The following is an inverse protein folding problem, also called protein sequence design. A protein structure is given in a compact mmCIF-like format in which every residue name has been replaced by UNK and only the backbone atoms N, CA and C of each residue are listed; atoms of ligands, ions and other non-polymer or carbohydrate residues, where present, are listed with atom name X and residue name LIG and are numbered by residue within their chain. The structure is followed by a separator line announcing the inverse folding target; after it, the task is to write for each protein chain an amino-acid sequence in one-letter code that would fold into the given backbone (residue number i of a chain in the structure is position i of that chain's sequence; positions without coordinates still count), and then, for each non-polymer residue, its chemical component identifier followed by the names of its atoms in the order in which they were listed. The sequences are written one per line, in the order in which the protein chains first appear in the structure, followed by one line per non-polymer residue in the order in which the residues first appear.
data_IF_695463402975
#
_entry.id   IF_695463402975
#
_cell.length_a   1.000
_cell.length_b   1.000
_cell.length_c   1.000
_cell.angle_alpha   90.00
_cell.angle_beta   90.00
_cell.angle_gamma   90.00
#
_symmetry.space_group_name_H-M   'P 1'
#
loop_
_entity.id
_entity.type
_entity.pdbx_description
1 polymer ?
#
# COMPACT_ATOMS: atom_id res chain seq x y z
N UNK A 1 3.95 -9.00 -63.10
CA UNK A 1 3.99 -7.49 -62.41
C UNK A 1 3.68 -8.16 -61.04
N UNK A 2 4.71 -8.27 -60.16
CA UNK A 2 4.58 -8.68 -59.10
C UNK A 2 4.59 -7.32 -57.77
N UNK A 3 3.48 -7.22 -57.88
CA UNK A 3 2.88 -6.06 -56.15
C UNK A 3 3.90 -6.28 -55.57
N UNK A 4 5.19 -5.57 -55.51
CA UNK A 4 5.58 -5.64 -53.85
C UNK A 4 5.10 -4.76 -52.98
N UNK A 5 4.40 -5.36 -51.81
CA UNK A 5 3.47 -4.84 -50.66
C UNK A 5 4.58 -3.92 -49.80
N UNK A 6 5.10 -2.85 -49.99
CA UNK A 6 5.78 -1.98 -49.09
C UNK A 6 5.23 -2.18 -47.69
N UNK A 7 5.57 -2.63 -47.08
CA UNK A 7 4.92 -2.82 -45.68
C UNK A 7 4.50 -1.53 -44.96
N UNK A 8 3.44 -0.88 -44.66
CA UNK A 8 3.05 0.00 -44.22
C UNK A 8 3.92 0.21 -42.71
N UNK A 9 4.64 1.19 -42.60
CA UNK A 9 5.59 1.65 -41.52
C UNK A 9 4.52 1.93 -40.22
N UNK A 10 3.81 1.20 -39.94
CA UNK A 10 2.72 2.00 -38.44
C UNK A 10 3.42 2.49 -37.90
N UNK A 11 2.93 3.88 -37.54
CA UNK A 11 3.38 4.77 -36.85
C UNK A 11 4.09 4.06 -35.03
N UNK A 12 4.98 4.24 -34.94
CA UNK A 12 5.86 3.94 -33.38
C UNK A 12 6.03 4.86 -32.73
N UNK A 13 6.05 4.65 -31.00
CA UNK A 13 6.81 5.30 -30.34
C UNK A 13 7.97 4.58 -29.22
N UNK A 14 8.73 5.39 -28.94
CA UNK A 14 9.51 4.35 -27.76
C UNK A 14 8.72 4.80 -25.86
N UNK A 15 8.77 3.49 -25.49
CA UNK A 15 7.98 3.02 -24.29
C UNK A 15 9.40 4.14 -23.01
N UNK A 16 8.87 4.66 -22.09
CA UNK A 16 9.57 4.78 -21.18
C UNK A 16 9.76 3.53 -20.15
N UNK A 17 9.61 2.86 -20.22
CA UNK A 17 10.11 1.60 -19.50
C UNK A 17 10.85 0.82 -19.82
N UNK A 18 10.67 0.20 -21.54
CA UNK A 18 11.35 -1.07 -21.85
C UNK A 18 12.14 0.24 -22.80
N UNK A 19 12.31 1.14 -23.23
CA UNK A 19 13.08 1.76 -24.27
C UNK A 19 13.10 1.21 -25.19
N UNK A 20 12.35 0.49 -25.47
CA UNK A 20 11.60 0.01 -27.24
C UNK A 20 10.80 0.88 -28.08
N UNK A 21 11.08 0.71 -29.33
CA UNK A 21 9.98 0.91 -30.14
C UNK A 21 9.16 0.43 -30.42
N UNK A 22 8.00 0.65 -29.94
CA UNK A 22 6.36 -0.12 -29.60
C UNK A 22 5.54 0.32 -30.75
N UNK A 23 4.62 -0.20 -30.83
CA UNK A 23 3.09 0.43 -32.20
C UNK A 23 2.00 1.23 -31.58
N UNK A 24 1.92 2.43 -32.10
CA UNK A 24 1.50 3.83 -31.32
C UNK A 24 0.03 2.88 -31.38
N UNK A 25 -0.45 2.14 -31.62
CA UNK A 25 -2.51 1.36 -31.21
C UNK A 25 -2.17 0.87 -29.95
N UNK A 26 -0.68 0.18 -29.21
CA UNK A 26 -0.56 0.04 -27.75
C UNK A 26 -0.33 1.46 -27.08
N UNK A 27 0.07 2.25 -28.03
CA UNK A 27 0.43 3.36 -26.53
C UNK A 27 -0.40 4.05 -25.60
N UNK A 28 -0.26 4.07 -24.22
CA UNK A 28 -0.94 4.14 -23.08
C UNK A 28 -0.63 5.45 -22.69
N UNK A 29 -1.30 6.94 -23.05
CA UNK A 29 -0.56 8.28 -22.27
C UNK A 29 -1.38 8.73 -20.89
N UNK A 30 -0.55 8.77 -20.07
CA UNK A 30 -1.07 9.00 -18.60
C UNK A 30 -1.28 10.80 -18.62
N UNK A 31 -2.88 10.74 -17.77
CA UNK A 31 -3.54 12.03 -18.08
C UNK A 31 -2.98 13.25 -18.01
N UNK A 32 -1.72 13.30 -16.47
CA UNK A 32 -0.94 14.63 -15.93
C UNK A 32 0.38 14.79 -16.63
N UNK A 33 1.05 13.49 -16.28
CA UNK A 33 2.17 13.63 -16.10
C UNK A 33 3.22 13.74 -17.93
N UNK A 34 1.73 13.29 -18.79
CA UNK A 34 1.77 13.10 -20.12
C UNK A 34 3.16 11.93 -20.42
N UNK A 35 3.42 11.03 -19.96
CA UNK A 35 4.73 9.90 -19.97
C UNK A 35 3.86 8.79 -20.84
N UNK A 36 4.23 8.43 -21.72
CA UNK A 36 3.78 7.35 -22.70
C UNK A 36 4.67 5.94 -22.84
N UNK A 37 3.97 5.02 -22.05
CA UNK A 37 4.30 3.88 -21.81
C UNK A 37 3.59 2.64 -22.83
N UNK A 38 4.07 1.23 -23.25
CA UNK A 38 3.17 0.47 -23.66
C UNK A 38 2.77 -0.35 -22.91
N UNK A 39 1.07 -0.80 -23.93
CA UNK A 39 0.07 -1.11 -22.31
C UNK A 39 0.89 -2.31 -21.79
N UNK A 40 1.29 -3.27 -22.65
CA UNK A 40 2.70 -4.32 -21.93
C UNK A 40 3.17 -4.22 -20.79
N UNK A 41 3.95 -3.26 -20.33
CA UNK A 41 4.61 -2.74 -19.57
C UNK A 41 3.63 -2.01 -18.51
N UNK A 42 2.93 -1.44 -18.91
CA UNK A 42 1.87 -0.76 -17.45
C UNK A 42 1.32 -1.98 -16.95
N UNK A 43 0.89 -3.17 -18.01
CA UNK A 43 -0.39 -4.13 -17.30
C UNK A 43 0.86 -4.69 -16.85
N UNK A 44 2.06 -5.36 -16.84
CA UNK A 44 3.17 -6.15 -15.97
C UNK A 44 3.55 -5.15 -14.53
N UNK A 45 3.63 -3.97 -14.84
CA UNK A 45 3.95 -3.15 -13.57
C UNK A 45 2.78 -2.63 -12.93
N UNK A 46 1.17 -2.85 -13.15
CA UNK A 46 0.33 -2.72 -12.75
C UNK A 46 -0.26 -4.07 -11.62
N UNK A 47 0.29 -5.28 -12.03
CA UNK A 47 0.51 -6.51 -11.61
C UNK A 47 1.58 -6.68 -10.40
N UNK A 48 2.34 -6.31 -10.80
CA UNK A 48 3.43 -6.18 -9.46
C UNK A 48 2.67 -5.95 -8.36
N UNK A 49 2.05 -4.29 -8.70
CA UNK A 49 2.04 -3.70 -7.66
C UNK A 49 0.72 -3.78 -6.81
N UNK A 50 -0.09 -4.75 -7.29
CA UNK A 50 -1.53 -5.57 -7.16
C UNK A 50 -0.76 -6.91 -6.24
N UNK A 51 -0.20 -7.53 -6.88
CA UNK A 51 0.48 -8.70 -5.82
C UNK A 51 1.15 -8.25 -4.93
N UNK A 52 1.67 -7.05 -4.62
CA UNK A 52 2.66 -6.25 -3.76
C UNK A 52 1.39 -5.66 -2.85
N UNK A 53 0.52 -5.65 -2.96
CA UNK A 53 -0.67 -5.54 -2.25
C UNK A 53 -1.13 -3.76 -2.31
N UNK A 54 -0.19 -2.69 -3.56
CA UNK A 54 -0.06 -1.59 -3.36
C UNK A 54 -0.90 -1.15 -4.04
N UNK A 55 -1.64 0.03 -3.44
CA UNK A 55 -2.66 1.24 -4.05
C UNK A 55 -2.68 1.94 -3.15
N UNK A 56 -2.89 3.69 -3.84
CA UNK A 56 -2.99 3.95 -5.90
C UNK A 56 -1.44 3.23 -6.44
N UNK A 57 -1.84 3.39 -7.40
CA UNK A 57 -0.52 2.75 -8.46
C UNK A 57 -0.35 4.16 -9.50
N UNK A 58 0.89 4.58 -9.46
CA UNK A 58 1.57 5.48 -9.88
C UNK A 58 1.93 5.63 -10.99
N UNK A 59 2.51 6.28 -12.43
CA UNK A 59 3.14 6.24 -13.57
C UNK A 59 4.63 5.53 -12.93
N UNK A 60 4.93 5.04 -13.93
CA UNK A 60 6.27 3.84 -13.70
C UNK A 60 7.66 5.38 -13.07
N UNK A 61 7.39 5.96 -14.92
CA UNK A 61 8.44 7.24 -15.51
C UNK A 61 8.20 8.29 -13.80
N UNK A 62 7.21 8.60 -13.28
CA UNK A 62 7.14 9.80 -12.60
C UNK A 62 7.52 8.83 -11.05
N UNK A 63 8.04 7.64 -10.83
CA UNK A 63 8.21 7.28 -9.63
C UNK A 63 9.92 7.29 -9.82
N UNK A 64 10.50 7.05 -11.17
CA UNK A 64 11.50 6.96 -11.72
C UNK A 64 12.38 8.29 -11.69
N UNK A 65 11.95 9.44 -11.75
CA UNK A 65 12.45 10.82 -11.93
C UNK A 65 12.18 11.70 -10.94
N UNK A 66 13.05 12.10 -10.60
CA UNK A 66 13.69 12.80 -9.28
C UNK A 66 14.05 14.32 -9.45
N UNK A 67 13.80 15.56 -9.40
CA UNK A 67 12.76 15.16 -8.59
C UNK A 67 11.24 15.86 -8.85
N UNK A 68 10.12 15.17 -9.42
CA UNK A 68 8.70 15.45 -9.90
C UNK A 68 8.09 15.80 -8.39
N UNK A 69 7.89 17.09 -8.48
CA UNK A 69 6.45 17.21 -7.35
C UNK A 69 5.52 16.73 -7.21
N UNK A 70 4.59 15.91 -8.69
CA UNK A 70 3.58 15.55 -9.00
C UNK A 70 3.33 14.36 -9.80
N UNK A 71 2.90 13.16 -8.96
CA UNK A 71 3.35 11.99 -9.69
C UNK A 71 1.82 11.45 -9.91
N UNK A 72 1.73 11.60 -11.43
CA UNK A 72 0.33 10.98 -11.88
C UNK A 72 -0.14 9.62 -11.61
N UNK A 73 -1.47 9.35 -11.08
CA UNK A 73 -1.70 8.24 -10.55
C UNK A 73 -2.14 7.48 -11.86
N UNK A 74 -2.38 6.20 -12.06
CA UNK A 74 -3.20 5.01 -12.86
C UNK A 74 -4.35 5.18 -12.96
N UNK A 75 -5.39 5.83 -13.20
CA UNK A 75 -6.40 6.26 -12.59
C UNK A 75 -7.39 4.74 -13.30
N UNK A 76 -8.78 4.70 -12.87
CA UNK A 76 -9.47 3.45 -13.32
C UNK A 76 -9.82 3.43 -15.23
N UNK A 77 -9.87 4.14 -15.69
CA UNK A 77 -10.16 4.39 -16.83
C UNK A 77 -9.04 3.89 -18.06
N UNK A 78 -7.54 4.10 -17.12
CA UNK A 78 -6.22 3.48 -18.25
C UNK A 78 -6.44 2.01 -17.19
N UNK A 79 -6.91 1.76 -16.17
CA UNK A 79 -6.75 0.38 -16.10
C UNK A 79 -7.84 -0.69 -16.46
N UNK A 80 -8.63 0.18 -17.08
CA UNK A 80 -9.58 -0.47 -17.56
C UNK A 80 -9.58 -1.34 -19.05
N UNK A 81 -8.20 -0.37 -19.34
CA UNK A 81 -7.99 -0.25 -21.14
C UNK A 81 -5.98 -1.48 -20.97
N UNK A 82 -6.00 -1.80 -19.54
CA UNK A 82 -4.84 -2.82 -19.45
C UNK A 82 -5.36 -4.72 -19.35
N UNK A 83 -4.40 -5.54 -19.50
CA UNK A 83 -4.98 -6.74 -19.78
C UNK A 83 -4.98 -7.28 -19.00
N UNK A 84 -5.27 -6.92 -17.70
CA UNK A 84 -5.12 -7.69 -16.43
C UNK A 84 -5.99 -8.72 -16.34
N UNK A 85 -5.79 -9.91 -15.91
CA UNK A 85 -6.45 -11.11 -15.65
C UNK A 85 -7.74 -10.80 -14.44
N UNK A 86 -8.58 -11.43 -14.31
CA UNK A 86 -9.95 -11.76 -13.42
C UNK A 86 -8.79 -11.42 -11.98
N UNK A 87 -8.29 -12.49 -11.90
CA UNK A 87 -7.81 -12.78 -10.46
C UNK A 87 -7.18 -11.24 -9.40
N UNK A 88 -6.31 -10.55 -10.40
CA UNK A 88 -6.10 -9.18 -10.46
C UNK A 88 -6.63 -8.31 -10.84
N UNK A 89 -7.81 -8.39 -11.21
CA UNK A 89 -9.30 -7.38 -11.48
C UNK A 89 -9.33 -7.33 -10.11
N UNK A 90 -10.36 -8.67 -9.28
CA UNK A 90 -10.50 -9.02 -8.16
C UNK A 90 -9.99 -8.26 -7.15
N UNK A 91 -8.57 -8.72 -7.08
CA UNK A 91 -7.17 -8.08 -6.08
C UNK A 91 -7.58 -6.65 -5.92
N UNK A 92 -7.72 -6.17 -7.51
CA UNK A 92 -7.17 -4.50 -7.20
C UNK A 92 -8.68 -4.05 -6.49
N UNK A 93 -10.00 -4.64 -6.99
CA UNK A 93 -11.04 -4.15 -6.49
C UNK A 93 -11.01 -3.76 -4.97
N UNK A 94 -10.30 -5.74 -4.48
CA UNK A 94 -9.62 -5.50 -2.91
C UNK A 94 -9.29 -4.43 -2.13
N UNK A 95 -8.27 -4.08 -2.61
CA UNK A 95 -7.50 -2.76 -2.63
C UNK A 95 -7.47 -1.61 -2.17
N UNK A 96 -8.44 -1.35 -3.53
CA UNK A 96 -8.98 -0.14 -3.52
C UNK A 96 -10.05 -0.09 -2.56
N UNK A 97 -10.99 -1.00 -1.93
CA UNK A 97 -12.25 -1.23 -0.68
C UNK A 97 -10.69 -0.72 1.09
N UNK A 98 -9.97 -1.78 1.04
CA UNK A 98 -9.04 -1.82 2.05
C UNK A 98 -8.54 -0.38 2.16
N UNK A 99 -8.10 0.18 1.60
CA UNK A 99 -7.77 1.79 1.48
C UNK A 99 -8.32 2.89 2.20
N UNK A 100 -9.40 2.31 2.34
CA UNK A 100 -10.69 3.39 3.30
C UNK A 100 -11.34 2.36 4.26
N UNK A 101 -11.43 0.97 4.13
CA UNK A 101 -12.18 0.07 5.22
C UNK A 101 -11.41 -0.81 5.74
N UNK A 102 -11.67 -1.07 6.75
CA UNK A 102 -11.08 -2.23 7.55
C UNK A 102 -12.50 -3.41 7.82
N UNK A 103 -12.45 -4.40 7.41
CA UNK A 103 -13.09 -6.10 6.96
C UNK A 103 -13.22 -6.23 9.15
N UNK A 104 -13.73 -6.33 9.62
CA UNK A 104 -13.98 -6.72 10.77
C UNK A 104 -15.19 -7.57 10.81
N UNK A 105 -14.89 -9.11 11.54
CA UNK A 105 -16.29 -9.75 12.34
C UNK A 105 -16.87 -9.49 13.12
N UNK A 106 -18.12 -9.34 13.33
CA UNK A 106 -18.83 -9.60 14.53
C UNK A 106 -18.88 -10.79 15.25
N UNK A 107 -18.31 -10.53 16.73
CA UNK A 107 -18.52 -11.73 17.60
C UNK A 107 -19.67 -12.07 17.61
N UNK A 108 -20.52 -11.21 17.46
CA UNK A 108 -22.10 -12.17 18.20
C UNK A 108 -22.54 -12.44 16.94
N UNK A 109 -23.22 -11.86 15.38
CA UNK A 109 -23.51 -12.35 14.79
C UNK A 109 -22.49 -13.02 13.37
N UNK A 110 -21.24 -13.30 13.78
CA UNK A 110 -20.62 -13.56 12.64
C UNK A 110 -20.24 -13.11 11.49
N UNK A 111 -21.35 -11.97 10.99
CA UNK A 111 -21.36 -11.42 9.76
C UNK A 111 -20.07 -10.59 9.70
N UNK A 112 -19.29 -10.38 8.34
CA UNK A 112 -18.18 -9.64 8.03
C UNK A 112 -18.53 -8.45 7.84
N UNK A 113 -18.10 -6.98 7.62
CA UNK A 113 -18.57 -5.81 7.66
C UNK A 113 -17.13 -4.69 7.49
N UNK A 114 -17.48 -3.83 6.44
CA UNK A 114 -16.03 -2.98 6.48
C UNK A 114 -16.60 -1.50 7.31
N UNK A 115 -15.70 -1.19 8.26
CA UNK A 115 -15.61 0.12 9.01
C UNK A 115 -14.98 0.64 8.49
N UNK A 116 -14.64 2.45 8.32
CA UNK A 116 -14.18 3.25 8.10
C UNK A 116 -12.89 3.04 8.97
N UNK A 117 -11.66 3.42 8.20
CA UNK A 117 -10.38 3.00 8.94
C UNK A 117 -9.60 4.09 10.22
N UNK A 118 -9.93 5.10 9.96
CA UNK A 118 -10.01 6.36 11.02
C UNK A 118 -10.47 6.05 12.04
N UNK A 119 -12.06 6.07 12.10
CA UNK A 119 -12.70 5.55 13.13
C UNK A 119 -12.04 4.21 13.90
N UNK A 120 -12.17 3.26 13.08
CA UNK A 120 -11.23 2.03 13.85
C UNK A 120 -9.83 2.39 14.26
N UNK A 121 -9.38 3.07 13.70
CA UNK A 121 -8.34 3.50 14.48
C UNK A 121 -8.61 4.21 15.83
N UNK A 122 -9.21 4.99 16.06
CA UNK A 122 -9.48 6.06 17.60
C UNK A 122 -10.21 5.24 18.17
N UNK A 123 -11.26 4.16 17.81
CA UNK A 123 -11.84 3.72 18.66
C UNK A 123 -12.16 2.24 19.11
N UNK A 124 -11.32 1.73 20.57
CA UNK A 124 -11.10 0.61 21.11
C UNK A 124 -12.38 -0.19 21.08
N UNK A 125 -13.67 0.33 21.02
CA UNK A 125 -14.98 -0.17 20.97
C UNK A 125 -15.57 -0.22 19.82
N UNK A 126 -16.25 -1.12 19.58
CA UNK A 126 -16.56 -1.06 18.29
C UNK A 126 -18.50 -1.33 18.45
N UNK A 127 -19.04 -0.62 17.74
CA UNK A 127 -20.59 -1.43 17.58
C UNK A 127 -20.91 -2.41 16.05
N UNK A 128 -21.83 -3.02 16.63
CA UNK A 128 -21.98 -3.96 15.33
C UNK A 128 -23.01 -3.13 14.17
N UNK A 129 -22.31 -2.18 12.73
CA UNK A 129 -23.39 -1.27 11.83
C UNK A 129 -24.44 -2.13 11.68
N UNK A 130 -24.52 -3.76 11.58
CA UNK A 130 -25.61 -4.47 11.03
C UNK A 130 -27.32 -3.68 12.36
N UNK A 131 -27.73 -3.40 12.09
CA UNK A 131 -29.17 -2.83 12.23
C UNK A 131 -29.89 -4.18 13.73
N UNK A 132 -30.24 -5.48 12.71
CA UNK A 132 -30.42 -6.51 13.42
C UNK A 132 -29.29 -7.14 14.76
N UNK A 133 -28.14 -6.45 14.90
CA UNK A 133 -27.39 -7.02 15.76
C UNK A 133 -27.27 -5.84 16.88
N UNK A 134 -26.22 -4.62 16.06
CA UNK A 134 -26.45 -3.60 17.60
C UNK A 134 -25.47 -3.97 18.39
N UNK A 135 -24.65 -5.13 18.12
CA UNK A 135 -23.52 -5.83 19.60
C UNK A 135 -21.96 -4.82 19.37
N UNK A 136 -22.03 -5.06 20.65
CA UNK A 136 -20.93 -3.84 21.49
C UNK A 136 -19.73 -4.70 21.75
N UNK A 137 -18.66 -4.76 21.35
CA UNK A 137 -17.18 -5.41 21.73
C UNK A 137 -16.05 -4.17 21.57
N UNK A 138 -15.38 -4.65 22.57
CA UNK A 138 -13.57 -4.17 22.18
C UNK A 138 -13.16 -4.58 21.53
N UNK A 139 -12.32 -3.87 20.36
CA UNK A 139 -11.94 -4.71 19.07
C UNK A 139 -10.55 -5.13 19.35
N UNK A 140 -9.91 -4.90 20.70
CA UNK A 140 -8.24 -5.87 21.02
C UNK A 140 -8.89 -7.04 22.00
N UNK A 141 -9.88 -7.03 22.38
CA UNK A 141 -10.51 -8.45 23.65
C UNK A 141 -11.50 -9.33 22.97
N UNK A 142 -12.27 -8.68 21.96
CA UNK A 142 -13.53 -9.46 21.70
C UNK A 142 -14.61 -9.26 23.37
N UNK A 143 -14.14 -8.87 23.80
CA UNK A 143 -15.16 -9.44 24.96
C UNK A 143 -16.44 -7.86 25.07
N UNK A 144 -17.69 -8.68 24.88
CA UNK A 144 -19.13 -7.65 24.96
C UNK A 144 -18.62 -6.76 26.05
N UNK A 145 -19.78 -5.69 25.67
CA UNK A 145 -20.14 -4.65 26.57
C UNK A 145 -21.62 -4.26 26.79
N UNK A 146 -21.79 -3.91 27.73
CA UNK A 146 -23.21 -3.60 27.98
C UNK A 146 -23.24 -1.90 27.14
N UNK A 147 -22.76 -0.95 27.91
CA UNK A 147 -22.25 0.20 27.72
C UNK A 147 -21.00 1.31 26.97
N UNK A 148 -21.35 2.29 26.20
CA UNK A 148 -20.20 3.24 25.84
C UNK A 148 -19.67 3.96 27.28
N UNK A 149 -20.06 3.71 28.17
CA UNK A 149 -19.60 3.94 29.63
C UNK A 149 -18.51 3.13 30.47
N UNK A 150 -19.07 1.67 30.35
CA UNK A 150 -18.35 0.49 30.28
C UNK A 150 -17.19 1.11 30.43
N UNK A 151 -16.41 0.99 31.84
CA UNK A 151 -14.75 1.27 32.17
C UNK A 151 -14.46 0.07 31.86
N UNK A 152 -13.89 -0.40 30.67
CA UNK A 152 -13.44 -1.62 30.11
C UNK A 152 -12.13 -1.50 29.98
N UNK A 153 -11.34 -1.83 31.16
CA UNK A 153 -9.77 -1.80 31.17
C UNK A 153 -9.70 -3.61 30.34
N UNK A 154 -9.10 -3.15 29.02
CA UNK A 154 -9.06 -4.16 28.35
C UNK A 154 -7.31 -5.07 28.69
N UNK A 155 -7.52 -6.57 29.43
CA UNK A 155 -6.62 -7.53 30.27
C UNK A 155 -6.20 -8.04 28.73
N UNK A 156 -6.01 -7.83 27.61
CA UNK A 156 -5.37 -8.44 26.38
C UNK A 156 -4.16 -8.05 26.36
N UNK A 157 -3.36 -7.61 27.40
CA UNK A 157 -1.92 -6.98 27.06
C UNK A 157 -0.97 -8.39 26.79
N UNK A 158 -1.03 -9.29 26.50
CA UNK A 158 -0.44 -10.08 25.81
C UNK A 158 0.31 -9.65 24.77
N UNK A 159 -0.15 -9.09 23.57
CA UNK A 159 0.15 -8.61 22.63
C UNK A 159 1.25 -7.25 23.21
N UNK A 160 0.31 -6.46 23.79
CA UNK A 160 1.23 -5.15 24.32
C UNK A 160 2.40 -5.71 24.91
N UNK A 161 2.40 -6.23 26.11
CA UNK A 161 3.74 -6.70 26.78
C UNK A 161 4.49 -7.98 25.78
N UNK A 162 4.33 -8.36 25.02
CA UNK A 162 5.20 -8.81 24.17
C UNK A 162 5.88 -7.50 23.40
N UNK A 163 4.91 -6.96 23.04
CA UNK A 163 6.07 -6.01 21.96
C UNK A 163 6.40 -5.33 22.96
N UNK A 164 6.20 -4.98 24.16
CA UNK A 164 6.88 -3.86 25.03
C UNK A 164 8.05 -4.82 25.21
N UNK A 165 8.10 -6.24 26.16
CA UNK A 165 9.36 -7.23 25.87
C UNK A 165 10.05 -7.40 24.92
N UNK A 166 9.71 -7.37 23.53
CA UNK A 166 10.36 -7.63 22.32
C UNK A 166 11.31 -6.24 21.34
N UNK A 167 10.64 -5.30 21.92
CA UNK A 167 10.76 -4.22 21.23
C UNK A 167 10.29 -3.77 20.12
N UNK A 168 9.35 -4.84 19.70
CA UNK A 168 8.33 -4.69 18.31
C UNK A 168 7.30 -3.18 18.33
N UNK A 169 7.22 -3.05 16.99
CA UNK A 169 6.77 -1.69 16.12
C UNK A 169 5.33 -1.97 15.91
N UNK A 170 4.77 -0.84 16.41
CA UNK A 170 3.23 -0.75 15.48
C UNK A 170 3.58 -0.45 13.72
N UNK A 171 3.07 -0.67 13.13
CA UNK A 171 3.21 0.44 11.76
C UNK A 171 2.11 1.61 12.32
N UNK A 172 2.65 2.79 11.93
CA UNK A 172 2.23 4.15 12.55
C UNK A 172 0.47 4.64 11.42
N UNK A 173 0.77 3.97 10.16
CA UNK A 173 -0.53 3.93 9.70
C UNK A 173 -1.86 2.96 10.11
N UNK A 174 -1.61 1.90 9.74
CA UNK A 174 -2.53 0.92 9.94
C UNK A 174 -2.58 0.10 11.48
N UNK A 175 -1.50 0.29 12.33
CA UNK A 175 -1.52 -0.57 13.63
C UNK A 175 -1.22 -2.09 13.44
N UNK A 176 -0.84 -2.26 12.44
CA UNK A 176 -0.52 -3.43 12.57
C UNK A 176 1.41 -3.85 13.24
N UNK A 177 1.45 -5.12 14.10
CA UNK A 177 2.17 -5.02 14.64
C UNK A 177 3.68 -5.74 14.45
N UNK A 178 4.36 -4.96 13.68
CA UNK A 178 5.75 -5.38 13.06
C UNK A 178 7.18 -5.98 13.84
N UNK A 179 7.04 -6.98 13.54
CA UNK A 179 8.93 -7.48 14.07
C UNK A 179 9.69 -7.12 12.39
N UNK A 180 10.63 -7.07 13.50
CA UNK A 180 11.69 -7.15 12.34
C UNK A 180 13.22 -8.01 12.72
N UNK A 181 13.30 -8.66 11.81
CA UNK A 181 14.59 -10.16 11.69
C UNK A 181 15.67 -9.31 11.21
N UNK A 182 16.06 -9.17 10.43
CA UNK A 182 17.31 -8.24 10.26
C UNK A 182 17.11 -6.86 9.42
N UNK A 183 18.04 -6.63 8.94
CA UNK A 183 18.60 -5.20 7.84
C UNK A 183 18.30 -3.43 8.51
N UNK A 184 18.24 -2.85 7.73
CA UNK A 184 17.55 -1.84 7.76
C UNK A 184 16.86 -1.08 8.86
N UNK A 185 16.73 -0.33 9.54
CA UNK A 185 15.60 0.56 10.44
C UNK A 185 14.20 1.07 9.34
N UNK A 186 14.29 1.08 8.05
CA UNK A 186 13.23 1.53 6.84
C UNK A 186 12.60 0.84 6.73
N UNK A 187 11.42 0.67 7.16
CA UNK A 187 10.27 -0.46 7.00
C UNK A 187 9.39 0.33 5.80
N UNK A 188 8.74 -0.87 5.67
CA UNK A 188 7.72 -0.49 4.64
C UNK A 188 6.60 -1.32 5.13
N UNK A 189 5.28 -0.68 5.70
CA UNK A 189 4.26 -1.48 5.96
C UNK A 189 4.25 -2.96 4.79
N UNK A 190 3.67 -4.05 5.22
CA UNK A 190 3.43 -5.47 4.56
C UNK A 190 2.12 -5.41 4.66
N UNK A 191 1.00 -4.80 5.53
CA UNK A 191 -0.39 -5.10 5.33
C UNK A 191 -0.95 -4.35 3.75
N UNK A 192 -1.63 -5.24 2.92
CA UNK A 192 -2.34 -4.56 1.83
C UNK A 192 -3.11 -3.31 1.79
N UNK A 193 -2.87 -2.32 0.96
CA UNK A 193 -3.51 -1.25 0.90
C UNK A 193 -3.03 -0.48 2.02
N UNK A 194 -1.96 -1.08 2.91
CA UNK A 194 -0.71 0.22 3.69
C UNK A 194 0.30 0.90 3.29
N UNK A 195 0.63 1.75 2.86
CA UNK A 195 1.35 2.31 2.09
C UNK A 195 2.50 3.20 2.69
N UNK A 196 2.69 3.10 4.01
CA UNK A 196 3.57 3.72 4.82
C UNK A 196 4.41 3.26 5.18
N UNK A 197 5.94 4.16 4.93
CA UNK A 197 7.00 3.63 5.28
C UNK A 197 7.41 4.58 6.69
N UNK A 198 8.01 3.60 7.57
CA UNK A 198 8.58 4.20 8.58
C UNK A 198 10.05 3.70 9.42
N UNK A 199 10.19 4.03 10.93
CA UNK A 199 11.53 3.76 11.15
C UNK A 199 10.93 2.59 12.52
N UNK A 200 11.75 1.55 11.69
CA UNK A 200 11.79 0.77 12.93
C UNK A 200 12.69 0.75 14.51
N UNK A 201 13.76 1.85 14.42
CA UNK A 201 14.20 2.36 16.07
C UNK A 201 12.86 3.16 16.18
N UNK A 202 13.00 3.90 16.37
CA UNK A 202 12.16 5.25 16.64
C UNK A 202 10.35 5.26 16.76
N UNK A 203 9.94 4.29 15.89
CA UNK A 203 8.61 4.46 15.58
C UNK A 203 8.11 5.22 14.70
N UNK A 204 8.67 6.46 13.94
CA UNK A 204 8.16 7.55 13.75
C UNK A 204 7.82 6.78 12.30
N UNK A 205 6.40 7.88 11.53
CA UNK A 205 6.21 7.78 10.62
C UNK A 205 7.18 8.47 9.02
N UNK A 206 7.58 8.34 8.15
CA UNK A 206 8.64 8.95 7.59
C UNK A 206 7.87 9.35 6.43
N UNK A 207 6.72 8.71 5.67
CA UNK A 207 5.57 9.13 4.71
C UNK A 207 4.95 8.06 4.32
N UNK A 208 3.38 8.57 4.08
CA UNK A 208 2.30 8.03 3.22
C UNK A 208 2.55 8.27 2.11
N UNK A 209 2.63 6.99 1.44
CA UNK A 209 2.92 7.51 -0.32
C UNK A 209 1.74 7.22 -1.42
N UNK A 210 0.41 7.28 -0.34
CA UNK A 210 -0.75 7.33 -0.91
C UNK A 210 -1.38 8.61 -1.91
N UNK A 211 -0.40 9.82 -1.49
CA UNK A 211 -0.46 11.12 -1.91
C UNK A 211 0.62 11.08 -3.49
N UNK A 212 1.75 10.20 -3.27
CA UNK A 212 2.65 9.95 -4.66
C UNK A 212 3.79 10.54 -4.12
N UNK A 213 3.98 11.05 -2.90
CA UNK A 213 5.63 11.25 -2.40
C UNK A 213 6.16 10.74 -2.49
N UNK A 214 7.85 11.15 -2.12
CA UNK A 214 8.46 10.44 -2.53
C UNK A 214 9.69 9.77 -1.61
N UNK A 215 9.37 8.78 -1.18
CA UNK A 215 10.35 7.90 -0.27
C UNK A 215 12.14 8.01 -0.32
N UNK A 216 12.50 8.38 -1.23
CA UNK A 216 14.43 8.42 -1.03
C UNK A 216 13.99 9.42 -0.23
N UNK A 217 13.55 10.77 -0.30
CA UNK A 217 13.95 12.12 -0.06
C UNK A 217 12.96 12.05 1.63
N UNK A 218 12.10 11.24 2.28
CA UNK A 218 11.71 11.27 3.11
C UNK A 218 12.70 10.47 4.24
N UNK A 219 13.20 8.87 3.64
CA UNK A 219 14.05 8.24 4.24
C UNK A 219 15.13 9.12 4.65
N UNK A 220 15.88 9.55 3.50
CA UNK A 220 16.84 10.44 3.83
C UNK A 220 17.08 11.64 4.88
N UNK A 221 15.88 12.59 4.58
CA UNK A 221 15.42 13.37 5.84
C UNK A 221 15.11 12.77 6.81
N UNK A 222 14.50 11.88 7.56
CA UNK A 222 14.64 10.68 9.02
C UNK A 222 16.61 10.51 8.68
N UNK A 223 16.94 10.04 8.10
CA UNK A 223 18.10 9.36 8.29
C UNK A 223 19.28 10.44 9.48
N UNK A 224 19.06 11.65 8.66
CA UNK A 224 19.80 12.53 9.03
C UNK A 224 19.69 12.84 10.41
N UNK A 225 18.58 12.67 11.35
CA UNK A 225 18.75 12.99 12.73
C UNK A 225 17.97 11.50 13.86
N UNK A 226 18.51 10.34 12.53
CA UNK A 226 18.35 8.83 13.17
C UNK A 226 19.05 8.17 12.69
N UNK A 227 18.88 6.56 13.05
CA UNK A 227 19.68 5.46 12.86
C UNK A 227 19.67 4.96 11.71
N UNK A 228 19.93 4.17 10.01
CA UNK A 228 19.53 3.40 9.40
C UNK A 228 19.90 2.02 9.37
N UNK A 229 20.93 1.99 10.33
CA UNK A 229 21.42 0.33 10.39
C UNK A 229 21.66 0.79 12.30
N UNK A 230 21.63 -0.61 13.33
CA UNK A 230 22.10 -0.34 14.67
C UNK A 230 23.55 -0.91 14.64
N UNK A 231 24.14 -0.35 15.28
CA UNK A 231 25.39 -0.63 15.37
C UNK A 231 26.31 -1.80 15.94
N UNK A 232 25.42 -2.79 15.75
CA UNK A 232 25.69 -4.32 15.95
C UNK A 232 26.56 -5.29 15.15
N UNK A 233 26.86 -4.55 13.44
CA UNK A 233 27.31 -4.80 12.28
C UNK A 233 29.19 -4.49 12.18
N UNK A 234 29.86 -5.10 13.35
CA UNK A 234 30.87 -5.09 12.87
C UNK A 234 31.06 -5.51 11.77
N UNK A 235 31.70 -5.10 10.53
CA UNK A 235 31.71 -5.54 9.18
C UNK A 235 33.26 -6.33 9.29
N UNK A 236 32.96 -7.41 9.32
CA UNK A 236 33.86 -8.31 9.27
C UNK A 236 34.45 -8.95 7.74
N UNK A 237 35.17 -8.30 6.98
CA UNK A 237 35.58 -8.23 5.98
C UNK A 237 37.28 -7.71 6.05
N UNK A 238 37.98 -9.33 6.28
CA UNK A 238 39.56 -8.90 6.13
C UNK A 238 39.64 -9.38 4.51
#
# INVERSE_FOLDING_TARGET
MTTIEIPHAYPAFECGICGELQNIATRIRLPDCSHTVCKECLTGFATTKIDEGRYPIFCPECIAERPRAIRTQVNEEIMQQLDLPEEQRSRLQELQLVTHCISVQCPSCKEIMNVDRAEFGEHNILVCPLPRCAHKWCKCCLKALASSQDRHRCKNGNIERLMKRKGWKYCPGCRTPVQKEMGCNHMTCGTPGCNVHFCYKCGALMIDTTNGGDVGTAVTDHYNECRLFDRKWKCSIQ
#
